data_IF_591620395134
#
_entry.id   IF_591620395134
#
_cell.length_a   1.000
_cell.length_b   1.000
_cell.length_c   1.000
_cell.angle_alpha   90.00
_cell.angle_beta   90.00
_cell.angle_gamma   90.00
#
_symmetry.space_group_name_H-M   'P 1'
#
loop_
_entity.id
_entity.type
_entity.pdbx_description
1 polymer ?
#
# COMPACT_ATOMS: atom_id res chain seq x y z
N UNK A 1 5.38 4.99 1.18
CA UNK A 1 4.22 4.46 0.58
C UNK A 1 3.27 5.31 1.17
N UNK A 2 3.01 4.76 2.67
CA UNK A 2 2.05 4.70 3.78
C UNK A 2 1.34 6.32 3.43
N UNK A 3 2.17 7.45 3.45
CA UNK A 3 1.01 8.87 3.66
C UNK A 3 0.79 8.58 2.12
N UNK A 4 1.05 8.42 1.00
CA UNK A 4 0.86 8.64 -0.28
C UNK A 4 -0.53 7.37 -0.60
N UNK A 5 -0.76 6.33 0.68
CA UNK A 5 -1.67 5.16 0.28
C UNK A 5 -2.80 5.85 1.20
N UNK A 6 -2.45 6.66 2.77
CA UNK A 6 -3.64 7.47 3.49
C UNK A 6 -4.11 8.90 2.31
N UNK A 7 -3.38 9.10 1.73
CA UNK A 7 -3.63 10.30 0.80
C UNK A 7 -4.64 9.82 -0.49
N UNK A 8 -4.39 8.96 -1.18
CA UNK A 8 -5.18 8.18 -2.18
C UNK A 8 -6.59 7.42 -1.30
N UNK A 9 -6.82 6.98 -0.41
CA UNK A 9 -8.11 6.34 0.79
C UNK A 9 -9.35 7.93 1.00
N UNK A 10 -8.13 8.93 1.43
CA UNK A 10 -8.71 10.11 1.60
C UNK A 10 -9.49 10.75 -0.03
N UNK A 11 -8.68 10.56 -1.09
CA UNK A 11 -9.22 11.26 -2.52
C UNK A 11 -10.45 10.24 -2.67
N UNK A 12 -10.33 9.30 -2.38
CA UNK A 12 -11.44 8.37 -2.87
C UNK A 12 -12.69 8.56 -2.34
N UNK A 13 -12.55 8.73 -0.57
CA UNK A 13 -13.75 8.82 0.49
C UNK A 13 -14.24 10.49 0.52
N UNK A 14 -13.48 11.48 -0.22
CA UNK A 14 -13.90 12.75 0.03
C UNK A 14 -14.72 12.98 -1.88
N UNK A 15 -14.59 12.04 -2.43
CA UNK A 15 -15.07 11.93 -4.08
C UNK A 15 -14.24 12.85 -5.00
N UNK A 16 -13.19 13.08 -4.39
CA UNK A 16 -11.80 13.61 -5.17
C UNK A 16 -11.30 13.10 -6.40
N UNK A 17 -11.45 11.71 -5.73
CA UNK A 17 -10.72 10.43 -6.67
C UNK A 17 -9.27 10.41 -7.20
N UNK A 18 -8.57 9.49 -7.16
CA UNK A 18 -7.25 9.02 -7.50
C UNK A 18 -6.44 9.30 -8.52
N UNK A 19 -7.17 10.02 -9.82
CA UNK A 19 -6.98 10.45 -10.85
C UNK A 19 -6.17 12.29 -10.82
N UNK A 20 -7.11 12.48 -9.40
CA UNK A 20 -6.72 13.76 -9.36
C UNK A 20 -5.38 14.16 -8.24
N UNK A 21 -5.88 13.10 -7.66
CA UNK A 21 -4.36 13.01 -6.44
C UNK A 21 -3.09 12.77 -7.09
N UNK A 22 -3.23 11.78 -7.94
CA UNK A 22 -2.10 11.55 -8.74
C UNK A 22 -1.24 12.38 -9.41
N UNK A 23 -2.10 13.26 -10.12
CA UNK A 23 -1.93 14.49 -11.00
C UNK A 23 -1.37 15.65 -10.12
N UNK A 24 -1.79 15.96 -8.92
CA UNK A 24 -1.07 16.69 -7.64
C UNK A 24 0.52 16.23 -7.15
N UNK A 25 0.23 14.86 -6.91
CA UNK A 25 1.19 14.28 -6.69
C UNK A 25 3.01 14.36 -8.01
N UNK A 26 2.17 14.37 -9.33
CA UNK A 26 3.18 14.42 -10.40
C UNK A 26 3.89 15.78 -10.24
N UNK A 27 2.71 16.73 -10.31
CA UNK A 27 3.05 18.17 -10.24
C UNK A 27 3.75 19.21 -9.22
N UNK A 28 3.77 18.23 -8.32
CA UNK A 28 4.49 18.85 -6.70
C UNK A 28 5.57 17.74 -5.99
N UNK A 29 5.30 16.64 -6.21
CA UNK A 29 6.20 15.87 -4.98
C UNK A 29 6.97 15.23 -6.33
N UNK A 30 7.24 15.29 -7.57
CA UNK A 30 8.16 14.64 -8.59
C UNK A 30 7.89 12.99 -8.70
N UNK A 31 9.17 12.19 -9.36
CA UNK A 31 8.67 11.41 -10.15
C UNK A 31 8.72 9.89 -8.82
N UNK A 32 9.62 9.92 -7.48
CA UNK A 32 9.35 8.95 -6.70
C UNK A 32 7.99 8.86 -6.25
N UNK A 33 7.26 10.07 -5.64
CA UNK A 33 5.94 9.93 -5.01
C UNK A 33 4.68 9.72 -6.24
N UNK A 34 4.89 10.28 -7.73
CA UNK A 34 3.94 9.54 -8.77
C UNK A 34 4.47 7.79 -8.89
N UNK A 35 5.32 7.59 -8.53
CA UNK A 35 5.86 6.16 -8.69
C UNK A 35 5.13 5.08 -7.87
N UNK A 36 5.13 5.49 -6.67
CA UNK A 36 4.06 4.94 -5.38
C UNK A 36 2.72 5.09 -5.81
N UNK A 37 2.56 6.48 -6.16
CA UNK A 37 0.42 6.53 -6.41
C UNK A 37 0.35 5.36 -7.42
N UNK A 38 1.09 5.56 -8.39
CA UNK A 38 0.62 4.56 -9.79
C UNK A 38 1.01 2.87 -9.54
N UNK A 39 1.72 2.74 -8.06
CA UNK A 39 1.58 1.01 -7.57
C UNK A 39 0.32 0.69 -7.07
N UNK A 40 -0.18 1.96 -6.53
CA UNK A 40 -1.63 1.23 -5.67
C UNK A 40 -2.99 2.14 -6.80
N UNK A 41 -2.49 2.83 -7.68
CA UNK A 41 -3.83 2.75 -8.26
C UNK A 41 -4.16 2.14 -9.58
N UNK A 42 -2.89 1.61 -9.91
CA UNK A 42 -3.19 0.49 -11.01
C UNK A 42 -3.20 -1.05 -10.73
N UNK A 43 -3.34 -1.55 -9.09
CA UNK A 43 -3.60 -2.69 -8.44
C UNK A 43 -2.21 -3.46 -8.37
N UNK A 44 -1.41 -3.17 -8.36
CA UNK A 44 0.00 -3.97 -8.32
C UNK A 44 0.26 -4.16 -6.71
N UNK A 45 -0.43 -3.10 -5.60
CA UNK A 45 -0.49 -3.65 -4.56
C UNK A 45 -0.84 -4.86 -3.89
N UNK A 46 -2.24 -5.82 -4.70
CA UNK A 46 -2.79 -6.73 -4.38
C UNK A 46 -2.67 -7.21 -6.07
N UNK A 47 -1.59 -8.31 -6.54
CA UNK A 47 -1.13 -8.49 -7.79
C UNK A 47 -2.39 -9.72 -8.51
N UNK A 48 -2.32 -10.27 -9.72
CA UNK A 48 -3.48 -11.36 -10.01
C UNK A 48 -2.92 -12.74 -9.31
N UNK A 49 -4.22 -13.57 -9.84
CA UNK A 49 -4.46 -15.05 -8.78
C UNK A 49 -3.40 -15.21 -9.30
N UNK A 50 -2.09 -16.10 -9.06
CA UNK A 50 -1.18 -16.87 -9.94
C UNK A 50 0.36 -15.79 -10.14
N UNK A 51 0.09 -14.83 -10.29
CA UNK A 51 1.18 -13.81 -10.31
C UNK A 51 2.11 -13.42 -9.36
N UNK A 52 2.80 -12.75 -9.44
CA UNK A 52 4.10 -12.64 -8.49
C UNK A 52 4.11 -10.69 -8.14
N UNK A 53 4.00 -10.20 -7.10
CA UNK A 53 4.30 -8.90 -6.35
C UNK A 53 5.14 -8.48 -6.96
N UNK A 54 5.39 -7.24 -7.50
CA UNK A 54 6.97 -6.59 -7.81
C UNK A 54 7.52 -6.30 -6.48
N UNK A 55 7.66 -6.24 -5.26
CA UNK A 55 8.46 -5.73 -4.06
C UNK A 55 7.61 -7.18 -3.34
N UNK A 56 8.11 -7.87 -2.48
CA UNK A 56 7.30 -8.76 -1.58
C UNK A 56 6.68 -8.25 -0.28
N UNK A 57 5.60 -8.68 0.02
CA UNK A 57 5.11 -8.27 1.41
C UNK A 57 6.05 -8.57 2.93
N UNK A 58 6.61 -9.85 2.29
CA UNK A 58 7.58 -10.48 3.71
C UNK A 58 9.08 -9.99 3.70
N UNK A 59 9.39 -9.75 2.25
CA UNK A 59 10.83 -8.85 2.71
C UNK A 59 10.14 -6.97 2.93
N UNK A 60 8.93 -6.80 2.95
CA UNK A 60 8.93 -5.42 3.33
C UNK A 60 8.80 -4.87 4.78
N UNK A 61 8.37 -6.23 5.22
CA UNK A 61 8.15 -6.82 6.79
C UNK A 61 9.72 -6.40 7.33
N UNK A 62 10.12 -7.11 6.77
CA UNK A 62 11.87 -7.99 7.63
C UNK A 62 12.84 -6.13 7.28
N UNK A 63 12.82 -6.06 5.98
CA UNK A 63 13.32 -5.08 5.92
C UNK A 63 12.91 -3.85 6.62
N UNK A 64 11.94 -2.91 6.90
CA UNK A 64 11.20 -1.80 7.62
C UNK A 64 11.48 -2.42 9.65
N UNK A 65 11.69 -3.68 9.48
CA UNK A 65 11.76 -4.05 10.79
C UNK A 65 13.30 -3.61 11.64
N UNK A 66 13.98 -3.92 10.58
CA UNK A 66 15.69 -3.58 10.72
C UNK A 66 15.60 -2.68 10.29
N UNK A 67 14.88 -1.24 9.97
CA UNK A 67 15.29 -0.15 10.01
C UNK A 67 14.90 0.73 11.25
N UNK A 68 13.94 -0.06 11.80
CA UNK A 68 13.59 0.37 12.73
C UNK A 68 14.32 0.09 14.29
N UNK A 69 14.54 -1.43 14.21
CA UNK A 69 15.72 -1.75 15.24
C UNK A 69 16.85 -1.10 15.14
N UNK A 70 17.51 -0.02 14.05
CA UNK A 70 18.49 0.34 13.75
C UNK A 70 18.71 1.76 14.43
N UNK A 71 17.10 2.37 13.91
CA UNK A 71 16.92 3.63 14.50
C UNK A 71 17.04 3.58 15.99
N UNK A 72 15.80 2.97 16.52
CA UNK A 72 16.53 2.56 17.79
C UNK A 72 18.01 2.82 18.61
N UNK A 73 18.69 1.94 17.74
CA UNK A 73 19.38 1.28 18.35
C UNK A 73 20.78 2.83 18.31
N UNK A 74 20.55 3.74 17.46
CA UNK A 74 20.85 4.85 17.20
C UNK A 74 20.45 6.30 17.61
N UNK A 75 18.96 6.08 18.39
CA UNK A 75 18.73 7.08 19.56
C UNK A 75 18.24 8.07 18.86
N UNK A 76 17.71 7.26 17.39
CA UNK A 76 16.38 7.84 16.30
C UNK A 76 14.72 7.39 16.90
N UNK A 77 14.10 7.82 16.53
CA UNK A 77 12.70 6.88 15.99
C UNK A 77 11.63 7.15 14.97
N UNK A 78 11.19 6.62 14.37
CA UNK A 78 10.94 6.69 12.82
C UNK A 78 9.12 6.17 13.38
N UNK A 79 8.69 7.14 13.28
CA UNK A 79 6.86 6.99 13.82
C UNK A 79 5.97 6.36 12.31
N UNK A 80 6.48 7.01 11.47
CA UNK A 80 6.18 6.45 9.87
C UNK A 80 6.22 5.19 9.77
N UNK A 81 7.41 4.69 10.22
CA UNK A 81 7.65 3.30 9.92
C UNK A 81 7.07 2.68 10.97
N UNK A 82 7.19 3.01 12.29
CA UNK A 82 6.06 2.08 13.18
C UNK A 82 4.67 2.49 12.73
N UNK A 83 4.17 3.00 12.45
CA UNK A 83 2.86 2.89 11.56
C UNK A 83 2.60 2.09 10.21
N UNK A 84 3.71 1.94 9.26
CA UNK A 84 3.48 1.25 8.64
C UNK A 84 3.97 -0.34 8.70
N UNK A 85 4.55 -0.55 9.47
CA UNK A 85 4.94 -1.88 10.22
C UNK A 85 3.27 -2.41 10.66
N UNK A 86 3.01 -1.83 11.02
CA UNK A 86 1.53 -2.09 11.79
C UNK A 86 0.67 -2.96 10.31
N UNK A 87 0.61 -1.38 9.32
CA UNK A 87 -0.66 -2.47 8.75
C UNK A 87 0.10 -2.97 7.72
N UNK A 88 1.58 -3.20 7.39
CA UNK A 88 1.80 -4.14 6.83
C UNK A 88 1.72 -5.45 7.40
N UNK A 89 2.21 -5.71 8.53
CA UNK A 89 1.83 -6.96 9.71
C UNK A 89 0.53 -7.49 8.93
N UNK A 90 -0.80 -6.52 9.04
CA UNK A 90 -2.15 -6.75 8.81
C UNK A 90 -2.59 -7.15 7.53
N UNK A 91 -2.08 -6.46 6.71
CA UNK A 91 -1.74 -7.04 5.25
C UNK A 91 -0.96 -8.27 4.97
N UNK A 92 -0.62 -8.79 5.79
CA UNK A 92 0.25 -10.13 5.78
C UNK A 92 -0.51 -11.22 6.28
N UNK A 93 -1.77 -11.05 7.33
CA UNK A 93 -2.82 -11.58 7.81
C UNK A 93 -3.76 -12.10 6.83
N UNK A 94 -4.31 -10.53 5.95
CA UNK A 94 -5.34 -10.33 4.82
C UNK A 94 -4.37 -11.64 4.17
N UNK A 95 -2.99 -11.05 3.14
CA UNK A 95 -2.58 -12.17 2.54
C UNK A 95 -2.62 -14.02 2.79
N UNK A 96 -2.53 -14.10 3.86
CA UNK A 96 -1.98 -15.63 4.53
C UNK A 96 -4.15 -15.57 4.36
N UNK A 97 -4.65 -14.93 5.17
CA UNK A 97 -6.47 -15.40 4.79
C UNK A 97 -6.75 -16.20 3.39
N UNK A 98 -6.37 -15.07 2.30
CA UNK A 98 -6.79 -15.04 1.08
C UNK A 98 -5.73 -16.24 0.55
N UNK A 99 -4.84 -17.09 0.44
CA UNK A 99 -3.87 -17.49 0.28
C UNK A 99 -3.01 -16.71 -1.35
N UNK A 100 -3.05 -15.71 -1.20
CA UNK A 100 -2.55 -14.59 -2.16
C UNK A 100 -1.87 -13.43 -1.83
N UNK A 101 -0.29 -14.22 -2.56
CA UNK A 101 1.12 -13.12 -2.43
C UNK A 101 0.46 -11.79 -1.99
N UNK A 102 0.99 -10.77 -2.10
CA UNK A 102 0.29 -9.23 -1.73
C UNK A 102 2.41 -8.74 -2.03
N UNK A 103 1.74 -7.32 -2.47
CA UNK A 103 3.07 -6.39 -2.76
C UNK A 103 3.37 -5.47 -1.63
N UNK A 104 4.25 -4.93 -1.56
CA UNK A 104 4.82 -4.31 -0.12
C UNK A 104 4.08 -3.01 -0.39
N UNK A 105 3.36 -2.46 -1.14
CA UNK A 105 2.28 -1.47 -1.34
C UNK A 105 0.92 -2.10 -0.45
N UNK A 106 0.71 -3.01 0.09
CA UNK A 106 -0.72 -3.68 0.39
C UNK A 106 -1.56 -2.66 1.67
N UNK A 107 -0.31 -2.25 2.39
CA UNK A 107 -1.20 -1.25 3.12
C UNK A 107 -2.10 -0.36 2.86
N UNK A 108 -2.02 -0.16 1.82
CA UNK A 108 -3.34 0.33 1.25
C UNK A 108 -4.59 -0.11 1.37
N UNK A 109 -4.55 -1.47 1.02
CA UNK A 109 -5.54 -2.43 1.20
C UNK A 109 -6.57 -2.18 2.65
N UNK A 110 -5.33 -2.30 3.67
CA UNK A 110 -5.79 -2.31 4.97
C UNK A 110 -6.01 -0.95 5.22
N UNK A 111 -5.70 0.33 4.83
CA UNK A 111 -6.08 1.53 4.91
C UNK A 111 -7.27 1.33 4.75
N UNK A 112 -7.64 1.49 2.84
CA UNK A 112 -9.09 0.85 2.77
C UNK A 112 -10.01 0.30 3.48
N UNK A 113 -9.82 -0.38 4.01
CA UNK A 113 -10.86 -1.31 4.75
C UNK A 113 -10.92 -0.34 6.72
N UNK A 114 -9.92 0.07 7.22
CA UNK A 114 -10.01 1.02 8.35
C UNK A 114 -11.19 2.45 7.65
N UNK A 115 -11.28 2.59 6.72
CA UNK A 115 -12.27 3.79 6.12
C UNK A 115 -13.50 3.02 5.67
N UNK A 116 -13.85 1.60 5.47
CA UNK A 116 -15.09 1.17 5.43
C UNK A 116 -15.40 0.65 3.51
N UNK A 117 -14.00 0.84 3.09
CA UNK A 117 -13.84 0.21 1.95
C UNK A 117 -13.79 -1.09 1.99
N UNK A 118 -14.11 -1.95 0.72
CA UNK A 118 -13.09 -3.35 0.34
C UNK A 118 -11.43 -2.96 0.49
N UNK A 119 -11.16 -4.04 0.54
CA UNK A 119 -9.34 -4.16 0.43
C UNK A 119 -9.39 -3.87 -0.89
N UNK A 120 -9.73 -4.90 -2.01
CA UNK A 120 -9.96 -4.30 -3.25
C UNK A 120 -10.38 -3.71 -3.89
N UNK A 121 -9.51 -2.46 -4.55
CA UNK A 121 -10.20 -1.46 -5.71
C UNK A 121 -11.31 -1.76 -6.50
N UNK A 122 -12.08 -1.26 -7.20
CA UNK A 122 -13.07 -1.72 -8.20
C UNK A 122 -12.20 -2.48 -9.39
N UNK A 123 -10.89 -2.04 -9.85
CA UNK A 123 -10.32 -2.07 -10.53
C UNK A 123 -9.53 -3.75 -10.39
N UNK A 124 -9.68 -3.90 -9.22
CA UNK A 124 -8.41 -5.65 -8.73
C UNK A 124 -10.40 -6.19 -8.92
N UNK A 125 -11.34 -5.87 -8.69
CA UNK A 125 -12.55 -6.73 -8.50
C UNK A 125 -12.98 -7.34 -10.08
N UNK A 126 -12.69 -5.96 -11.06
CA UNK A 126 -13.21 -6.41 -12.09
C UNK A 126 -12.38 -7.42 -12.59
N UNK A 127 -10.98 -6.81 -12.51
CA UNK A 127 -9.75 -7.60 -13.21
C UNK A 127 -10.01 -9.33 -13.03
N UNK A 128 -10.09 -9.41 -11.48
CA UNK A 128 -10.60 -10.32 -10.75
C UNK A 128 -11.52 -11.78 -11.29
N UNK A 129 -12.94 -11.06 -11.26
CA UNK A 129 -14.15 -11.51 -12.36
C UNK A 129 -14.57 -11.69 -13.52
N UNK A 130 -13.05 -11.42 -14.40
CA UNK A 130 -13.01 -11.22 -15.54
C UNK A 130 -12.51 -12.78 -16.34
N UNK A 131 -12.02 -13.82 -15.39
CA UNK A 131 -11.06 -14.83 -15.17
C UNK A 131 -11.80 -15.64 -14.88
#
# INVERSE_FOLDING_TARGET
>A
MEVVAEAHVLAEKSGLGSKNLEALIQQQYGPLALSMSQRLTTGAYMPARGDRPWSDLNLAIKDVGHGITLAEQSGARLEVAEVAIKHLKEAKRFSEAERRPLDSSSMYGILRKESGLSFETDLVKERDEKK
#
